data_IF_988374159908
#
_entry.id   IF_988374159908
#
_cell.length_a   1.000
_cell.length_b   1.000
_cell.length_c   1.000
_cell.angle_alpha   90.00
_cell.angle_beta   90.00
_cell.angle_gamma   90.00
#
_symmetry.space_group_name_H-M   'P 1'
#
loop_
_entity.id
_entity.type
_entity.pdbx_description
1 polymer ?
#
# COMPACT_ATOMS: atom_id res chain seq x y z
N UNK A 1 -12.38 24.81 -19.72
CA UNK A 1 -12.26 25.87 -18.57
C UNK A 1 -13.46 26.64 -18.02
N UNK A 2 -14.28 26.46 -18.30
CA UNK A 2 -16.10 26.77 -17.86
C UNK A 2 -16.19 25.71 -16.95
N UNK A 3 -16.43 24.61 -17.45
CA UNK A 3 -16.75 23.49 -16.60
C UNK A 3 -15.81 23.24 -15.53
N UNK A 4 -14.52 23.62 -15.52
CA UNK A 4 -13.49 23.35 -14.36
C UNK A 4 -13.88 24.53 -13.51
N UNK A 5 -14.17 25.90 -13.81
CA UNK A 5 -14.48 26.62 -13.26
C UNK A 5 -16.09 26.66 -12.19
N UNK A 6 -17.02 26.12 -12.80
CA UNK A 6 -18.28 26.03 -12.66
C UNK A 6 -17.93 24.41 -11.23
N UNK A 7 -16.96 23.90 -10.75
CA UNK A 7 -16.87 22.65 -9.75
C UNK A 7 -15.57 23.16 -9.74
N UNK A 8 -14.83 24.11 -9.55
CA UNK A 8 -14.00 24.15 -8.31
C UNK A 8 -13.62 23.92 -7.06
N UNK A 9 -14.89 24.32 -6.58
CA UNK A 9 -15.02 24.03 -4.50
C UNK A 9 -15.43 22.42 -5.00
N UNK A 10 -15.14 21.67 -5.29
CA UNK A 10 -15.38 20.03 -5.56
C UNK A 10 -13.42 19.51 -5.43
N UNK A 11 -13.19 20.14 -7.10
CA UNK A 11 -11.53 20.26 -7.06
C UNK A 11 -10.91 21.00 -5.59
N UNK A 12 -11.43 21.85 -5.24
CA UNK A 12 -10.50 22.34 -4.14
C UNK A 12 -10.43 21.30 -2.71
N UNK A 13 -11.97 21.00 -2.42
CA UNK A 13 -12.31 19.76 -1.62
C UNK A 13 -11.16 18.53 -1.92
N UNK A 14 -10.96 18.00 -3.11
CA UNK A 14 -10.07 16.86 -3.22
C UNK A 14 -8.68 17.06 -3.19
N UNK A 15 -8.23 18.79 -3.37
CA UNK A 15 -6.92 19.03 -3.26
C UNK A 15 -6.83 18.86 -1.32
N UNK A 16 -7.86 19.31 -0.71
CA UNK A 16 -7.98 19.39 0.45
C UNK A 16 -7.15 18.49 1.29
N UNK A 17 -8.65 17.04 0.58
CA UNK A 17 -8.37 15.96 0.84
C UNK A 17 -7.05 15.04 1.28
N UNK A 18 -6.66 15.25 -0.23
CA UNK A 18 -5.26 14.81 -0.66
C UNK A 18 -4.01 15.33 0.31
N UNK A 19 -4.29 16.78 0.56
CA UNK A 19 -3.04 17.22 1.41
C UNK A 19 -3.59 16.52 2.80
N UNK A 20 -4.60 16.61 3.41
CA UNK A 20 -4.92 15.95 4.75
C UNK A 20 -4.32 14.63 4.64
N UNK A 21 -4.77 13.46 3.87
CA UNK A 21 -4.51 12.44 4.01
C UNK A 21 -2.84 11.89 3.91
N UNK A 22 -2.03 13.24 3.30
CA UNK A 22 -0.78 12.92 3.66
C UNK A 22 -0.26 13.55 4.35
N UNK A 23 -0.70 14.80 4.84
CA UNK A 23 -0.11 14.82 6.47
C UNK A 23 -0.03 14.26 7.38
N UNK A 24 -1.41 13.85 7.53
CA UNK A 24 -1.88 12.43 8.43
C UNK A 24 -0.73 11.53 8.57
N UNK A 25 -0.55 10.63 7.60
CA UNK A 25 0.56 9.72 6.91
C UNK A 25 1.67 10.32 7.28
N UNK A 26 2.38 11.43 6.95
CA UNK A 26 3.68 12.01 7.72
C UNK A 26 3.69 12.27 9.07
N UNK A 27 2.54 12.85 9.54
CA UNK A 27 2.28 12.99 11.09
C UNK A 27 2.52 11.59 11.92
N UNK A 28 2.27 9.85 11.38
CA UNK A 28 2.43 9.52 11.80
C UNK A 28 3.69 8.36 12.06
N UNK A 29 4.35 8.63 10.53
CA UNK A 29 5.66 8.40 10.41
C UNK A 29 6.94 9.01 11.34
N UNK A 30 6.07 10.08 11.35
CA UNK A 30 7.49 11.28 12.06
C UNK A 30 7.28 10.60 13.80
N UNK A 31 5.95 9.97 13.94
CA UNK A 31 5.66 9.26 15.67
C UNK A 31 6.14 8.27 15.63
N UNK A 32 6.84 7.58 14.41
CA UNK A 32 7.77 6.57 14.76
C UNK A 32 6.71 5.09 14.18
N UNK A 33 5.50 5.66 13.48
CA UNK A 33 4.65 4.37 13.61
C UNK A 33 4.97 3.48 11.89
N UNK A 34 6.14 2.51 11.95
CA UNK A 34 6.58 2.27 10.71
C UNK A 34 5.69 0.82 10.06
N UNK A 35 4.35 0.97 10.23
CA UNK A 35 3.17 0.30 9.40
C UNK A 35 2.87 0.90 8.42
N UNK A 36 2.79 2.09 8.67
CA UNK A 36 1.86 3.47 7.52
C UNK A 36 3.03 3.48 6.54
N UNK A 37 4.46 2.91 6.85
CA UNK A 37 5.38 3.44 5.50
C UNK A 37 5.39 2.25 4.12
N UNK A 38 4.01 1.27 3.87
CA UNK A 38 4.21 0.76 2.82
C UNK A 38 3.11 1.23 1.91
N UNK A 39 3.42 0.67 1.17
CA UNK A 39 2.85 1.15 -0.20
C UNK A 39 1.02 1.09 -0.10
N UNK A 40 0.29 -0.14 0.05
CA UNK A 40 -1.34 -0.88 0.86
C UNK A 40 -1.35 0.82 1.29
N UNK A 41 -0.69 1.40 2.33
CA UNK A 41 -1.20 2.12 3.77
C UNK A 41 -1.10 3.45 3.10
N UNK A 42 -0.08 3.52 2.07
CA UNK A 42 0.29 5.24 2.00
C UNK A 42 -1.11 5.30 0.57
N UNK A 43 -1.53 4.65 -0.66
CA UNK A 43 -2.71 4.25 -1.41
C UNK A 43 -3.74 4.86 -0.36
N UNK A 44 -4.54 4.16 0.97
CA UNK A 44 -5.08 3.51 1.61
C UNK A 44 -5.34 4.95 2.02
N UNK A 45 -4.19 6.00 2.68
CA UNK A 45 -4.91 7.00 3.37
C UNK A 45 -5.08 8.44 2.00
N UNK A 46 -4.67 8.41 0.71
CA UNK A 46 -4.94 8.96 -0.05
C UNK A 46 -6.41 8.56 -0.67
N UNK A 47 -6.57 7.13 -1.19
CA UNK A 47 -7.64 7.56 -1.93
C UNK A 47 -9.12 7.30 -0.98
N UNK A 48 -9.27 6.40 0.60
CA UNK A 48 -10.32 6.41 1.10
C UNK A 48 -11.02 8.20 1.77
N UNK A 49 -10.83 8.89 1.89
CA UNK A 49 -11.00 10.20 1.90
C UNK A 49 -11.55 10.42 1.10
N UNK A 50 -10.96 10.79 -0.46
CA UNK A 50 -11.65 10.70 -1.61
C UNK A 50 -12.90 10.07 -1.99
N UNK A 51 -12.89 8.82 -1.76
CA UNK A 51 -14.18 7.44 -2.09
C UNK A 51 -14.90 8.10 -0.67
N UNK A 52 -15.03 8.08 0.26
CA UNK A 52 -16.05 8.44 1.25
C UNK A 52 -16.40 10.08 0.63
N UNK A 53 -15.66 10.91 0.53
CA UNK A 53 -15.98 12.59 0.06
C UNK A 53 -17.39 12.21 -1.29
N UNK A 54 -16.81 11.39 -1.97
CA UNK A 54 -17.76 11.28 -3.12
C UNK A 54 -19.45 10.04 -2.90
N UNK A 55 -18.83 8.75 -2.37
CA UNK A 55 -20.14 8.48 -1.58
C UNK A 55 -21.22 9.44 -0.77
N UNK A 56 -20.38 10.21 -0.01
CA UNK A 56 -21.26 11.11 1.16
C UNK A 56 -22.28 12.13 -0.32
N UNK A 57 -21.65 12.80 -1.24
CA UNK A 57 -21.84 13.68 -1.75
C UNK A 57 -23.24 12.74 -2.97
N UNK A 58 -22.55 12.14 -3.39
CA UNK A 58 -23.72 11.15 -3.97
C UNK A 58 -25.31 11.02 -3.51
N UNK A 59 -24.96 10.48 -1.75
CA UNK A 59 -25.92 10.55 -1.33
C UNK A 59 -26.63 11.35 -0.49
N UNK A 60 -25.73 12.22 -0.67
CA UNK A 60 -26.69 13.68 -0.08
C UNK A 60 -27.84 13.81 -0.84
N UNK A 61 -28.92 14.51 -0.28
CA UNK A 61 -30.29 14.76 -0.63
C UNK A 61 -31.06 14.00 -0.57
N UNK A 62 -30.58 12.31 -0.60
CA UNK A 62 -32.09 11.55 -0.80
C UNK A 62 -31.89 10.73 0.16
N UNK A 63 -32.91 10.67 1.10
CA UNK A 63 -32.55 9.68 2.30
C UNK A 63 -32.55 8.46 2.63
N UNK A 64 -33.38 7.87 1.33
CA UNK A 64 -33.89 6.42 0.82
C UNK A 64 -32.84 5.79 0.26
N UNK A 65 -32.00 6.54 -0.96
CA UNK A 65 -30.63 6.17 -1.24
C UNK A 65 -29.43 5.72 0.45
N UNK A 66 -29.17 6.90 1.02
CA UNK A 66 -28.34 6.96 2.12
C UNK A 66 -28.81 5.52 2.89
N UNK A 67 -30.37 5.70 3.50
CA UNK A 67 -30.20 4.32 4.63
C UNK A 67 -30.08 2.78 3.84
N UNK A 68 -30.69 2.81 2.12
CA UNK A 68 -30.02 1.61 1.52
C UNK A 68 -28.40 1.29 1.45
N UNK A 69 -28.20 2.56 0.79
CA UNK A 69 -26.68 2.55 1.09
C UNK A 69 -25.85 1.69 1.93
N UNK A 70 -26.20 2.17 3.55
CA UNK A 70 -25.80 1.55 5.04
C UNK A 70 -25.95 0.60 4.88
N UNK A 71 -27.08 0.15 4.83
CA UNK A 71 -28.14 -1.11 4.47
C UNK A 71 -27.24 -2.21 3.52
N UNK A 72 -26.62 -1.79 2.12
CA UNK A 72 -26.13 -2.25 1.26
C UNK A 72 -24.92 -2.85 1.64
N UNK A 73 -23.80 -1.47 2.35
CA UNK A 73 -22.69 -2.03 2.56
C UNK A 73 -22.30 -2.73 3.58
N UNK A 74 -22.92 -3.08 4.55
CA UNK A 74 -23.20 -3.96 5.66
C UNK A 74 -23.35 -5.57 5.16
N UNK A 75 -24.01 -5.78 3.89
CA UNK A 75 -23.96 -7.09 3.34
C UNK A 75 -23.09 -7.33 2.68
N UNK A 76 -21.96 -5.90 2.14
CA UNK A 76 -20.59 -6.94 1.83
C UNK A 76 -19.65 -7.68 2.60
N UNK A 77 -20.24 -9.00 3.60
CA UNK A 77 -19.47 -8.98 4.39
C UNK A 77 -18.12 -10.03 4.13
N UNK A 78 -16.58 -9.33 4.45
CA UNK A 78 -15.73 -10.62 4.38
C UNK A 78 -15.77 -11.60 5.26
N UNK A 79 -16.12 -12.75 5.04
CA UNK A 79 -15.84 -14.08 5.96
C UNK A 79 -14.52 -14.22 6.62
N UNK A 80 -13.58 -13.63 5.46
CA UNK A 80 -12.30 -13.77 6.10
C UNK A 80 -11.49 -12.23 5.96
N UNK A 81 -11.54 -12.26 6.87
CA UNK A 81 -10.21 -10.66 7.42
C UNK A 81 -9.51 -10.03 5.38
N UNK A 82 -9.93 -8.82 5.42
CA UNK A 82 -9.28 -8.84 4.47
C UNK A 82 -7.68 -8.67 4.94
N UNK A 83 -6.71 -9.03 3.56
CA UNK A 83 -5.17 -9.20 3.91
C UNK A 83 -4.14 -8.39 3.95
N UNK A 84 -5.12 -6.91 3.43
CA UNK A 84 -4.34 -5.73 2.96
C UNK A 84 -5.56 -4.58 3.03
N UNK A 85 -4.87 -3.78 3.48
CA UNK A 85 -6.00 -2.18 3.42
C UNK A 85 -6.37 -1.78 2.26
N UNK A 86 -5.30 -1.74 1.18
CA UNK A 86 -5.30 -1.51 -0.33
C UNK A 86 -6.73 -2.11 -0.90
N UNK A 87 -6.85 -3.62 -0.41
CA UNK A 87 -7.75 -4.30 -0.84
C UNK A 87 -8.92 -3.97 -0.88
N UNK A 88 -9.27 -3.66 0.24
CA UNK A 88 -10.25 -3.44 1.23
C UNK A 88 -10.46 -1.70 0.20
N UNK A 89 -9.97 -0.79 0.60
CA UNK A 89 -9.94 0.81 -0.26
C UNK A 89 -10.53 0.32 -1.69
N UNK A 90 -9.79 -0.79 -2.42
CA UNK A 90 -10.77 -0.95 -4.06
C UNK A 90 -11.60 -1.91 -4.19
N UNK A 91 -12.06 -2.45 -2.94
CA UNK A 91 -13.61 -3.08 -3.03
C UNK A 91 -14.59 -1.41 -2.55
N UNK A 92 -14.17 -0.69 -1.67
CA UNK A 92 -14.86 0.54 -1.45
C UNK A 92 -15.03 1.49 -2.82
N UNK A 93 -13.67 1.56 -3.54
CA UNK A 93 -13.63 2.34 -5.08
C UNK A 93 -15.00 1.90 -5.75
N UNK A 94 -14.76 0.56 -5.90
CA UNK A 94 -15.55 -0.43 -6.93
C UNK A 94 -16.91 -0.18 -6.52
N UNK A 95 -17.42 -0.44 -5.33
CA UNK A 95 -18.74 -0.60 -5.01
C UNK A 95 -19.30 1.10 -5.34
N UNK A 96 -18.30 2.17 -4.82
CA UNK A 96 -18.55 3.65 -5.03
C UNK A 96 -18.89 3.85 -6.48
N UNK A 97 -17.97 3.11 -7.20
CA UNK A 97 -18.63 3.51 -9.09
C UNK A 97 -19.82 3.26 -9.53
N UNK A 98 -20.41 2.00 -9.00
CA UNK A 98 -21.49 1.26 -9.22
C UNK A 98 -22.79 2.10 -8.76
N UNK A 99 -22.20 2.57 -7.27
CA UNK A 99 -23.61 3.71 -6.98
C UNK A 99 -23.54 4.85 -7.68
N UNK A 100 -22.30 5.40 -7.82
CA UNK A 100 -22.38 6.89 -8.53
C UNK A 100 -22.84 6.34 -9.96
N UNK A 101 -22.37 5.56 -10.49
CA UNK A 101 -22.71 5.01 -12.06
C UNK A 101 -24.83 5.02 -11.64
N UNK A 102 -25.38 4.72 -10.77
CA UNK A 102 -26.53 4.32 -10.50
C UNK A 102 -27.50 5.88 -10.61
N UNK A 103 -26.65 6.61 -9.70
CA UNK A 103 -27.62 8.54 -9.37
C UNK A 103 -26.89 9.20 -10.45
N UNK A 104 -25.58 9.58 -10.90
CA UNK A 104 -24.93 10.68 -12.04
C UNK A 104 -23.58 10.31 -12.23
N UNK A 105 -23.84 9.90 -13.44
CA UNK A 105 -22.42 9.44 -14.38
C UNK A 105 -21.23 10.38 -14.24
N UNK A 106 -21.88 11.71 -13.93
CA UNK A 106 -20.74 12.45 -13.59
C UNK A 106 -19.92 12.68 -12.69
N UNK A 107 -20.11 11.75 -10.97
CA UNK A 107 -19.80 11.52 -10.13
C UNK A 107 -18.52 10.22 -10.75
N UNK A 108 -19.52 9.40 -11.23
CA UNK A 108 -18.62 8.14 -11.88
C UNK A 108 -17.58 8.50 -12.48
N UNK A 109 -17.25 9.36 -13.41
CA UNK A 109 -16.33 9.80 -14.29
C UNK A 109 -14.89 10.39 -13.54
N UNK A 110 -15.64 11.10 -12.61
CA UNK A 110 -14.83 11.98 -11.86
C UNK A 110 -14.28 11.57 -10.70
N UNK A 111 -14.71 10.23 -9.95
CA UNK A 111 -13.77 8.98 -9.53
C UNK A 111 -13.02 8.57 -10.01
N UNK A 112 -13.28 7.87 -11.02
CA UNK A 112 -12.50 7.07 -11.64
C UNK A 112 -11.40 8.36 -12.66
N UNK A 113 -11.24 9.13 -13.22
CA UNK A 113 -10.27 10.29 -13.07
C UNK A 113 -9.30 10.36 -12.17
N UNK A 114 -9.91 10.49 -10.96
CA UNK A 114 -9.11 11.31 -9.21
C UNK A 114 -7.95 10.15 -9.28
N UNK A 115 -8.95 8.78 -9.13
CA UNK A 115 -8.18 7.68 -8.77
C UNK A 115 -7.39 7.38 -9.68
N UNK A 116 -6.93 7.65 -11.28
CA UNK A 116 -6.37 7.32 -12.11
C UNK A 116 -5.33 8.59 -11.83
N UNK A 117 -5.14 9.16 -11.51
CA UNK A 117 -4.57 10.32 -11.18
C UNK A 117 -3.48 10.06 -10.00
N UNK A 118 -4.18 9.49 -8.77
CA UNK A 118 -3.87 9.22 -8.01
C UNK A 118 -2.74 8.05 -7.97
N UNK A 119 -2.93 6.90 -8.44
CA UNK A 119 -2.01 5.88 -9.00
C UNK A 119 -0.85 6.50 -9.50
N UNK A 120 -0.93 7.40 -10.44
CA UNK A 120 0.31 8.07 -11.54
C UNK A 120 1.13 8.60 -10.57
N UNK A 121 0.51 9.67 -9.52
CA UNK A 121 1.01 10.32 -8.52
C UNK A 121 1.88 9.39 -7.70
N UNK A 122 1.39 8.21 -7.47
CA UNK A 122 1.94 7.13 -6.68
C UNK A 122 3.44 6.33 -7.28
N UNK A 123 2.81 6.46 -8.64
CA UNK A 123 4.06 5.59 -9.82
C UNK A 123 5.04 6.93 -9.51
N UNK A 124 4.79 7.39 -10.28
CA UNK A 124 5.73 9.16 -10.90
C UNK A 124 6.22 9.37 -8.81
N UNK A 125 5.78 9.71 -8.42
CA UNK A 125 6.23 9.98 -7.09
C UNK A 125 7.79 8.56 -6.59
N UNK A 126 7.46 7.51 -6.55
CA UNK A 126 8.65 6.93 -6.68
C UNK A 126 9.53 6.43 -7.56
N UNK A 127 8.94 6.66 -8.72
CA UNK A 127 10.09 6.85 -9.49
C UNK A 127 10.99 7.82 -9.17
N UNK A 128 10.79 9.24 -8.93
CA UNK A 128 11.63 10.18 -8.61
C UNK A 128 11.72 10.07 -7.11
N UNK A 129 11.34 9.27 -6.62
CA UNK A 129 12.45 9.13 -5.06
C UNK A 129 13.66 8.32 -5.45
N UNK A 130 13.65 7.41 -6.33
CA UNK A 130 14.32 6.44 -6.04
C UNK A 130 15.38 7.35 -7.68
N UNK A 131 15.14 8.22 -8.38
CA UNK A 131 16.20 8.98 -9.26
C UNK A 131 16.42 9.86 -8.25
N UNK A 132 16.13 10.87 -7.43
CA UNK A 132 16.65 11.64 -6.60
C UNK A 132 17.30 11.66 -5.76
N UNK A 133 16.64 10.70 -4.71
CA UNK A 133 17.47 10.18 -3.24
C UNK A 133 17.85 9.01 -2.99
N UNK A 134 18.03 7.85 -4.08
CA UNK A 134 18.26 6.32 -4.31
C UNK A 134 17.48 5.59 -3.30
N UNK A 135 16.15 6.28 -2.68
CA UNK A 135 15.19 5.29 -1.50
C UNK A 135 14.16 5.16 -1.94
N UNK A 136 13.39 4.40 -2.08
CA UNK A 136 11.76 4.00 -2.54
C UNK A 136 11.11 4.75 -1.23
N UNK A 137 9.67 5.60 -1.90
CA UNK A 137 9.04 6.52 -1.19
C UNK A 137 8.39 5.49 -0.08
N UNK A 138 8.12 4.14 -0.23
CA UNK A 138 7.41 3.34 0.09
C UNK A 138 7.75 2.17 0.50
N UNK A 139 7.65 1.36 2.10
CA UNK A 139 8.62 0.17 2.11
C UNK A 139 7.58 -1.07 1.39
N UNK A 140 8.15 -2.21 1.24
CA UNK A 140 7.93 -3.47 0.65
C UNK A 140 7.34 -4.06 1.96
N UNK A 141 6.10 -4.42 1.97
CA UNK A 141 4.67 -5.07 2.89
C UNK A 141 4.90 -6.79 2.35
N UNK A 142 6.13 -7.56 3.48
CA UNK A 142 5.54 -8.66 2.84
C UNK A 142 4.36 -9.40 3.44
N UNK A 143 3.36 -8.43 4.35
CA UNK A 143 1.81 -8.78 5.04
C UNK A 143 1.10 -8.63 3.16
N UNK A 144 1.41 -8.08 2.56
CA UNK A 144 0.13 -7.53 1.26
C UNK A 144 0.36 -9.01 0.67
N UNK A 145 0.73 -9.99 0.93
CA UNK A 145 0.11 -11.09 -0.92
C UNK A 145 0.79 -10.99 -1.73
N UNK A 146 1.91 -10.18 -1.71
CA UNK A 146 2.70 -10.24 -2.91
C UNK A 146 3.30 -11.07 -2.75
N UNK A 147 3.78 -12.55 -3.82
CA UNK A 147 4.76 -13.27 -4.06
C UNK A 147 6.15 -12.66 -4.50
N UNK A 148 7.18 -12.81 -3.08
CA UNK A 148 8.16 -12.03 -2.99
C UNK A 148 9.28 -13.57 -3.15
N UNK A 149 10.05 -13.44 -3.64
CA UNK A 149 11.32 -14.24 -3.77
C UNK A 149 12.19 -14.37 -2.02
N UNK A 150 11.81 -15.25 -1.38
CA UNK A 150 12.78 -14.90 -0.19
C UNK A 150 13.33 -15.99 -0.22
N UNK A 151 14.86 -15.45 0.91
CA UNK A 151 16.04 -16.36 1.37
C UNK A 151 16.17 -16.27 2.93
N UNK A 152 15.77 -17.14 3.07
CA UNK A 152 16.03 -17.70 4.92
C UNK A 152 17.47 -18.19 5.13
N UNK A 153 18.09 -17.77 5.77
CA UNK A 153 19.60 -18.15 6.35
C UNK A 153 19.83 -18.41 7.58
N UNK A 154 19.84 -19.65 8.13
CA UNK A 154 20.34 -20.02 9.79
C UNK A 154 21.95 -19.68 10.05
N UNK A 155 22.38 -18.88 10.45
CA UNK A 155 24.00 -18.71 10.77
C UNK A 155 23.66 -18.77 12.23
N UNK A 156 25.31 -19.22 12.76
CA UNK A 156 25.81 -19.48 14.35
C UNK A 156 25.42 -18.11 14.59
N UNK A 157 25.49 -17.60 16.07
CA UNK A 157 25.06 -16.05 16.30
C UNK A 157 26.65 -15.13 16.70
N UNK A 158 27.48 -16.06 16.41
CA UNK A 158 29.07 -16.01 16.77
C UNK A 158 29.81 -15.55 15.80
N UNK A 159 29.45 -15.39 14.21
CA UNK A 159 30.22 -15.19 13.08
C UNK A 159 29.89 -14.11 12.21
N UNK A 160 28.72 -13.95 11.87
CA UNK A 160 28.66 -13.32 10.65
C UNK A 160 26.95 -12.03 11.74
N UNK A 161 27.63 -10.80 11.12
CA UNK A 161 26.74 -9.88 11.27
C UNK A 161 25.89 -8.81 10.13
N UNK A 162 24.87 -9.79 9.09
CA UNK A 162 24.30 -9.70 8.56
C UNK A 162 23.21 -8.28 8.52
N UNK A 163 22.73 -7.68 9.54
CA UNK A 163 21.81 -6.59 10.35
C UNK A 163 22.35 -5.57 9.62
N UNK A 164 23.34 -5.33 8.55
CA UNK A 164 23.50 -4.11 7.83
C UNK A 164 22.71 -4.18 6.09
N UNK A 165 22.33 -5.23 5.82
CA UNK A 165 21.96 -5.82 4.47
C UNK A 165 20.82 -5.09 3.69
N UNK A 166 21.00 -4.55 2.58
CA UNK A 166 19.60 -3.58 2.54
C UNK A 166 18.35 -4.09 2.15
N UNK A 167 18.18 -5.68 2.12
CA UNK A 167 17.27 -6.69 1.73
C UNK A 167 16.60 -7.25 2.85
N UNK A 168 17.30 -6.95 4.27
CA UNK A 168 16.81 -7.93 5.33
C UNK A 168 15.95 -7.21 5.94
N UNK A 169 14.36 -8.21 5.95
CA UNK A 169 13.43 -7.79 5.78
C UNK A 169 13.33 -7.98 7.74
N UNK A 170 14.00 -8.84 7.96
CA UNK A 170 13.84 -9.33 10.21
C UNK A 170 14.94 -10.36 10.71
N UNK A 171 14.97 -10.38 11.27
CA UNK A 171 16.11 -11.85 11.82
C UNK A 171 15.24 -12.17 13.29
N UNK A 172 15.72 -13.38 13.81
CA UNK A 172 15.27 -13.72 15.16
C UNK A 172 16.19 -15.13 15.41
N UNK A 173 16.93 -14.53 16.56
CA UNK A 173 17.60 -15.08 17.46
C UNK A 173 16.74 -16.50 18.44
N UNK A 174 17.28 -17.69 18.06
CA UNK A 174 17.19 -18.47 19.15
C UNK A 174 18.01 -19.69 19.40
N UNK A 175 18.15 -18.95 20.58
CA UNK A 175 19.44 -19.80 20.99
C UNK A 175 21.05 -19.59 20.76
N UNK A 176 21.56 -20.35 19.61
CA UNK A 176 23.21 -19.98 19.11
C UNK A 176 22.75 -19.79 17.86
N UNK A 177 21.82 -19.97 16.89
CA UNK A 177 21.13 -19.80 15.86
C UNK A 177 21.04 -17.92 15.32
N UNK A 178 21.03 -17.40 14.52
CA UNK A 178 20.53 -16.53 14.10
C UNK A 178 19.75 -16.75 12.88
N UNK A 179 18.38 -16.82 12.88
CA UNK A 179 17.63 -17.02 11.37
C UNK A 179 17.74 -15.47 10.53
N UNK A 180 18.24 -15.09 9.70
CA UNK A 180 18.32 -13.94 8.88
C UNK A 180 17.90 -13.96 7.83
N UNK A 181 16.29 -13.46 7.27
CA UNK A 181 15.32 -13.44 6.46
C UNK A 181 15.30 -11.98 5.53
N UNK A 182 15.63 -12.49 4.41
CA UNK A 182 15.68 -11.66 3.18
C UNK A 182 14.75 -11.78 1.75
N UNK A 183 13.94 -10.54 1.76
CA UNK A 183 13.25 -10.40 0.82
C UNK A 183 13.37 -9.42 -0.26
N UNK A 184 13.22 -9.47 -1.79
CA UNK A 184 13.36 -8.75 -2.67
C UNK A 184 12.11 -9.24 -3.80
N UNK A 185 11.60 -8.06 -4.44
CA UNK A 185 10.72 -8.08 -5.69
C UNK A 185 11.97 -8.65 -7.27
N UNK A 186 12.90 -8.70 -7.16
CA UNK A 186 14.01 -9.16 -7.95
C UNK A 186 14.11 -10.58 -7.67
N UNK A 187 13.86 -11.64 -8.46
CA UNK A 187 14.47 -12.96 -8.33
C UNK A 187 15.91 -13.21 -8.47
N UNK A 188 16.17 -12.59 -9.43
CA UNK A 188 18.13 -12.10 -9.66
C UNK A 188 18.85 -11.90 -8.23
N UNK A 189 18.54 -10.77 -7.36
CA UNK A 189 19.39 -10.04 -6.78
C UNK A 189 18.88 -10.97 -5.48
N UNK A 190 17.94 -11.92 -5.27
CA UNK A 190 18.18 -12.96 -4.36
C UNK A 190 18.46 -14.48 -4.45
N UNK A 191 18.76 -14.57 -6.00
CA UNK A 191 19.90 -16.00 -6.69
C UNK A 191 20.89 -15.58 -6.94
N UNK A 192 21.35 -13.85 -6.81
CA UNK A 192 22.84 -13.81 -6.50
C UNK A 192 23.49 -13.76 -5.14
N UNK A 193 22.43 -13.29 -4.11
CA UNK A 193 22.63 -13.03 -2.88
C UNK A 193 22.74 -14.75 -2.34
N UNK A 194 21.78 -15.91 -2.86
CA UNK A 194 21.90 -16.95 -2.01
C UNK A 194 23.73 -17.18 -2.92
N UNK A 195 23.76 -17.26 -3.78
CA UNK A 195 24.95 -17.98 -4.32
C UNK A 195 25.90 -17.21 -3.74
N UNK A 196 26.01 -15.89 -3.23
CA UNK A 196 27.25 -15.34 -2.59
C UNK A 196 27.11 -16.18 -1.38
N UNK A 197 26.01 -16.81 -0.69
CA UNK A 197 26.01 -17.16 0.58
C UNK A 197 26.34 -18.85 0.63
N UNK A 198 25.99 -19.32 -0.58
CA UNK A 198 25.90 -20.57 -0.57
C UNK A 198 27.46 -21.58 -0.17
N UNK A 199 28.63 -20.61 -0.45
CA UNK A 199 29.67 -20.99 -0.75
C UNK A 199 30.44 -20.62 0.59
N UNK A 200 29.45 -20.19 1.68
CA UNK A 200 30.37 -19.82 2.81
C UNK A 200 29.90 -20.85 4.36
N UNK A 201 31.07 -21.37 4.51
CA UNK A 201 30.99 -22.36 5.65
C UNK A 201 30.01 -22.56 6.72
N UNK A 202 29.99 -21.19 6.78
CA UNK A 202 29.21 -20.65 8.43
C UNK A 202 27.29 -20.75 8.21
N UNK A 203 26.80 -21.05 6.76
CA UNK A 203 25.31 -21.27 7.12
C UNK A 203 25.29 -22.51 7.36
N UNK A 204 24.63 -22.86 8.12
CA UNK A 204 23.90 -24.10 8.73
C UNK A 204 22.79 -24.85 7.50
N UNK A 205 21.91 -23.51 7.51
CA UNK A 205 20.80 -24.01 6.62
C UNK A 205 20.43 -22.44 5.94
N UNK A 206 19.91 -22.82 4.10
CA UNK A 206 19.28 -21.79 3.35
C UNK A 206 18.74 -22.57 2.62
N UNK A 207 17.38 -22.02 2.98
CA UNK A 207 15.68 -21.66 2.53
C UNK A 207 15.63 -20.57 1.49
N UNK A 208 15.84 -21.35 -0.01
CA UNK A 208 15.32 -20.33 -0.95
C UNK A 208 13.69 -20.38 -1.49
N UNK A 209 13.10 -19.56 -0.76
CA UNK A 209 11.62 -19.78 -1.75
C UNK A 209 11.59 -18.70 -2.84
N UNK A 210 11.76 -18.89 -4.21
CA UNK A 210 11.59 -18.46 -5.63
C UNK A 210 9.75 -18.17 -5.74
N UNK A 211 9.73 -17.06 -6.14
CA UNK A 211 8.01 -16.52 -6.54
C UNK A 211 8.43 -15.99 -7.96
#
# INVERSE_FOLDING_TARGET
>A
MEYLLENLDKVYSIGLLLLSGFLVRTSLLTFGQTWVSSYSQFATFLLLPVITYVITSVISGNIALSLGMIGALSIVRFRNPVKSPFELVTFFLLITLGISASVAIKWTIFLTFTSLIIFLLLYLGNYFSLTLFNKPLYGISFNEGNTMSTLEIEVDSKKINLMGEPNLVGFSTSGSSTIYRFASNNRNDIKEMANKLSDNEEVKRLDLNLV
#
